data_IF_530250408201
#
_entry.id   IF_530250408201
#
_cell.length_a   1.000
_cell.length_b   1.000
_cell.length_c   1.000
_cell.angle_alpha   90.00
_cell.angle_beta   90.00
_cell.angle_gamma   90.00
#
_symmetry.space_group_name_H-M   'P 1'
#
loop_
_entity.id
_entity.type
_entity.pdbx_description
1 polymer ?
#
# COMPACT_ATOMS: atom_id res chain seq x y z
N UNK A 1 -3.66 25.60 30.96
CA UNK A 1 -2.80 25.37 29.97
C UNK A 1 -3.24 25.48 28.22
N UNK A 2 -3.01 26.12 27.83
CA UNK A 2 -3.31 26.50 26.20
C UNK A 2 -3.36 25.10 25.84
N UNK A 3 -4.28 24.36 25.53
CA UNK A 3 -3.68 23.23 24.18
C UNK A 3 -3.65 23.93 23.24
N UNK A 4 -2.58 23.97 22.43
CA UNK A 4 -2.22 24.41 21.41
C UNK A 4 -2.45 23.20 20.22
N UNK A 5 -3.71 24.33 19.24
CA UNK A 5 -3.92 23.35 18.29
C UNK A 5 -2.40 22.61 17.49
N UNK A 6 -3.17 21.23 17.11
CA UNK A 6 -2.42 20.00 16.79
C UNK A 6 -2.53 20.56 15.24
N UNK A 7 -1.35 19.92 14.36
CA UNK A 7 -1.57 19.67 13.35
C UNK A 7 -1.42 18.51 12.44
N UNK A 8 -2.92 18.24 11.49
CA UNK A 8 -2.54 17.33 10.46
C UNK A 8 -2.07 17.38 9.31
N UNK A 9 -1.32 16.35 8.83
CA UNK A 9 -0.46 17.16 7.56
C UNK A 9 -0.97 16.14 6.50
N UNK A 10 -1.78 16.82 5.74
CA UNK A 10 -2.33 16.18 4.51
C UNK A 10 -1.39 16.23 3.25
N UNK A 11 -0.69 15.14 3.17
CA UNK A 11 0.00 14.65 1.76
C UNK A 11 -0.56 14.36 0.70
N UNK A 12 -0.55 15.15 -0.27
CA UNK A 12 -1.36 14.45 -1.84
C UNK A 12 -0.51 13.73 -3.05
N UNK A 13 -0.53 12.25 -3.11
CA UNK A 13 0.10 11.57 -4.22
C UNK A 13 -1.27 11.37 -5.00
N UNK A 14 -2.01 11.80 -5.40
CA UNK A 14 -3.06 11.63 -6.46
C UNK A 14 -3.96 10.62 -6.50
N UNK A 15 -4.46 9.67 -7.74
CA UNK A 15 -5.28 8.62 -7.98
C UNK A 15 -6.77 9.34 -8.19
N UNK A 16 -7.48 8.07 -7.97
CA UNK A 16 -8.77 8.59 -8.68
C UNK A 16 -9.89 9.79 -7.42
N UNK A 17 -9.22 9.97 -6.43
CA UNK A 17 -10.28 10.63 -5.23
C UNK A 17 -9.69 11.89 -6.12
N UNK A 18 -8.73 12.07 -6.42
CA UNK A 18 -8.17 13.67 -7.23
C UNK A 18 -8.66 13.85 -8.79
N UNK A 19 -9.36 12.61 -8.60
CA UNK A 19 -9.28 12.07 -10.52
C UNK A 19 -10.76 13.12 -10.71
N UNK A 20 -10.59 13.19 -12.34
CA UNK A 20 -11.98 13.98 -13.20
C UNK A 20 -12.64 13.12 -14.23
N UNK A 21 -13.86 12.73 -14.22
CA UNK A 21 -14.38 12.63 -15.16
C UNK A 21 -14.54 13.46 -16.32
N UNK A 22 -14.73 13.50 -17.75
CA UNK A 22 -15.11 14.78 -18.34
C UNK A 22 -16.63 14.83 -18.58
N UNK A 23 -16.39 16.17 -18.51
CA UNK A 23 -17.84 16.47 -19.33
C UNK A 23 -18.71 15.53 -20.21
N UNK A 24 -19.78 14.70 -19.88
CA UNK A 24 -20.59 13.86 -20.12
C UNK A 24 -20.05 12.85 -20.59
N UNK A 25 -19.23 12.04 -19.69
CA UNK A 25 -18.75 11.00 -19.44
C UNK A 25 -19.87 10.02 -18.92
N UNK A 26 -20.51 9.12 -20.46
CA UNK A 26 -21.52 8.51 -20.18
C UNK A 26 -21.06 7.27 -19.35
N UNK A 27 -19.65 6.67 -19.00
CA UNK A 27 -18.99 5.99 -17.92
C UNK A 27 -18.53 6.32 -16.53
N UNK A 28 -19.03 5.65 -15.76
CA UNK A 28 -17.90 5.83 -14.58
C UNK A 28 -16.38 5.65 -14.24
N UNK A 29 -16.03 4.82 -15.48
CA UNK A 29 -14.58 4.64 -16.04
C UNK A 29 -14.23 5.60 -16.71
N UNK A 30 -14.63 6.82 -17.12
CA UNK A 30 -14.34 8.04 -17.95
C UNK A 30 -13.80 8.90 -17.75
N UNK A 31 -12.76 8.82 -16.65
CA UNK A 31 -12.27 9.76 -15.90
C UNK A 31 -10.17 9.95 -15.86
N UNK A 32 -9.59 10.81 -15.97
CA UNK A 32 -8.59 10.69 -15.88
C UNK A 32 -8.13 11.31 -14.20
N UNK A 33 -7.76 9.88 -13.53
CA UNK A 33 -6.58 10.54 -12.33
C UNK A 33 -5.83 11.62 -12.02
N UNK A 34 -5.58 11.58 -10.51
CA UNK A 34 -4.63 12.68 -10.04
C UNK A 34 -4.67 13.93 -11.11
N UNK A 35 -5.82 14.72 -11.20
CA UNK A 35 -6.40 16.23 -12.18
C UNK A 35 -6.74 17.24 -10.91
N UNK A 36 -6.98 16.87 -9.70
CA UNK A 36 -6.93 18.09 -8.77
C UNK A 36 -5.97 18.10 -7.62
N UNK A 37 -5.43 19.13 -7.31
CA UNK A 37 -4.74 18.71 -6.01
C UNK A 37 -5.14 18.30 -4.42
N UNK A 38 -4.44 18.30 -3.40
CA UNK A 38 -5.25 17.78 -2.42
C UNK A 38 -5.65 18.70 -1.54
N UNK A 39 -5.14 20.13 -1.62
CA UNK A 39 -5.83 21.51 -0.97
C UNK A 39 -7.07 21.93 -1.72
N UNK A 40 -7.67 21.24 -2.84
CA UNK A 40 -8.72 21.75 -3.61
C UNK A 40 -9.21 20.39 -3.27
N UNK A 41 -9.33 19.44 -2.59
CA UNK A 41 -10.30 18.05 -2.21
C UNK A 41 -10.29 18.49 -0.81
N UNK A 42 -9.76 18.99 0.18
CA UNK A 42 -10.20 19.37 1.00
C UNK A 42 -11.16 20.76 1.33
N UNK A 43 -11.00 21.44 0.28
CA UNK A 43 -11.84 22.95 0.36
C UNK A 43 -12.65 22.69 0.79
N UNK A 44 -13.72 23.06 2.32
CA UNK A 44 -14.67 22.79 2.62
C UNK A 44 -15.38 22.13 3.04
N UNK A 45 -14.12 21.18 3.52
CA UNK A 45 -14.23 19.87 4.26
C UNK A 45 -13.87 20.70 5.87
N UNK A 46 -14.94 19.96 7.09
CA UNK A 46 -14.67 20.20 8.48
C UNK A 46 -13.17 19.83 8.82
N UNK A 47 -13.02 20.78 9.62
CA UNK A 47 -11.26 20.32 10.24
C UNK A 47 -12.09 19.48 11.48
N UNK A 48 -11.33 18.67 12.20
CA UNK A 48 -11.40 18.50 13.36
C UNK A 48 -11.33 19.04 14.41
N UNK A 49 -12.06 19.00 15.77
CA UNK A 49 -11.97 19.91 16.60
C UNK A 49 -10.53 19.96 17.21
N UNK A 50 -9.57 20.88 17.65
CA UNK A 50 -8.62 21.26 17.96
C UNK A 50 -7.49 21.04 17.20
N UNK A 51 -7.52 20.87 16.10
CA UNK A 51 -6.50 20.36 14.80
C UNK A 51 -6.74 22.27 13.86
N UNK A 52 -5.40 21.80 13.27
CA UNK A 52 -5.71 22.75 12.21
C UNK A 52 -5.14 21.49 10.53
N UNK A 53 -5.28 21.95 9.63
CA UNK A 53 -4.71 21.10 8.45
C UNK A 53 -3.62 21.85 7.56
N UNK A 54 -2.79 21.47 7.22
CA UNK A 54 -1.54 21.72 6.35
C UNK A 54 -1.82 21.08 5.39
N UNK A 55 -1.94 21.21 3.71
CA UNK A 55 -1.85 20.48 3.03
C UNK A 55 -0.24 20.83 2.20
N UNK A 56 0.24 19.59 1.70
CA UNK A 56 1.69 19.42 0.79
C UNK A 56 0.81 18.16 -0.59
N UNK A 57 1.36 18.83 -1.74
CA UNK A 57 1.36 18.27 -2.54
C UNK A 57 2.77 17.28 -3.27
N UNK A 58 2.94 15.71 -3.06
CA UNK A 58 3.90 15.16 -3.03
C UNK A 58 3.93 14.12 -4.01
N UNK A 59 3.06 13.85 -5.01
CA UNK A 59 2.97 13.31 -6.41
C UNK A 59 1.70 14.21 -6.54
N UNK A 60 1.27 13.55 -7.97
CA UNK A 60 0.13 13.99 -8.73
C UNK A 60 -0.30 12.78 -10.02
N UNK A 61 -0.16 11.72 -9.36
CA UNK A 61 0.17 10.65 -10.32
C UNK A 61 -1.14 9.37 -10.10
N UNK A 62 -1.35 8.57 -10.80
CA UNK A 62 -2.28 6.96 -10.55
C UNK A 62 -1.47 6.45 -10.03
N UNK A 63 -1.98 5.68 -9.09
CA UNK A 63 -1.27 4.69 -8.25
C UNK A 63 -0.76 3.39 -9.18
N UNK A 64 -1.38 3.22 -9.98
CA UNK A 64 -0.28 1.78 -10.80
C UNK A 64 0.22 2.40 -11.87
N UNK A 65 1.08 3.99 -11.40
CA UNK A 65 2.23 4.21 -12.06
C UNK A 65 3.22 4.75 -10.72
N UNK A 66 3.07 4.55 -9.58
CA UNK A 66 4.04 4.71 -8.65
C UNK A 66 5.51 3.57 -8.65
N UNK A 67 6.34 4.55 -8.18
CA UNK A 67 7.07 3.77 -8.40
C UNK A 67 8.59 4.41 -7.22
N UNK A 68 10.02 4.30 -7.30
CA UNK A 68 10.29 4.45 -6.03
C UNK A 68 10.73 5.84 -6.08
N UNK A 69 10.48 6.50 -6.65
CA UNK A 69 11.16 8.20 -6.50
C UNK A 69 9.92 8.71 -5.80
N UNK A 70 8.79 8.42 -6.34
CA UNK A 70 7.67 8.77 -6.08
C UNK A 70 7.29 8.17 -4.26
N UNK A 71 7.72 6.72 -3.80
CA UNK A 71 8.20 6.41 -2.59
C UNK A 71 8.95 7.10 -1.95
N UNK A 72 10.20 7.24 -2.38
CA UNK A 72 11.49 8.16 -1.36
C UNK A 72 10.40 9.57 -0.89
N UNK A 73 10.34 9.99 -1.98
CA UNK A 73 9.91 11.44 -1.52
C UNK A 73 8.54 11.24 -0.41
N UNK A 74 7.54 10.66 -0.61
CA UNK A 74 6.28 10.53 0.37
C UNK A 74 7.49 9.88 1.31
N UNK A 75 8.08 9.21 1.66
CA UNK A 75 8.98 8.28 2.66
C UNK A 75 9.71 9.55 3.81
N UNK A 76 10.48 10.48 2.74
CA UNK A 76 10.90 11.73 3.52
C UNK A 76 10.24 12.95 4.23
N UNK A 77 9.23 13.03 3.17
CA UNK A 77 7.87 13.87 4.03
C UNK A 77 7.41 13.50 5.25
N UNK A 78 6.85 12.02 5.38
CA UNK A 78 6.70 10.78 6.05
C UNK A 78 7.03 11.72 7.36
N UNK A 79 8.73 11.12 7.51
CA UNK A 79 9.84 11.48 8.37
C UNK A 79 9.66 13.02 8.92
N UNK A 80 9.61 13.87 8.08
CA UNK A 80 10.01 15.39 8.52
C UNK A 80 9.18 15.47 9.15
N UNK A 81 7.11 15.58 8.89
CA UNK A 81 6.49 15.88 9.62
C UNK A 81 6.24 15.07 10.92
N UNK A 82 6.56 13.76 11.14
CA UNK A 82 6.59 12.72 12.38
C UNK A 82 7.41 13.11 13.20
N UNK A 83 8.34 13.79 12.92
CA UNK A 83 9.43 14.22 13.98
C UNK A 83 9.05 15.76 14.65
N UNK A 84 7.88 16.35 14.06
CA UNK A 84 7.35 17.28 14.74
C UNK A 84 6.56 17.20 15.71
N UNK A 85 6.97 17.98 17.28
CA UNK A 85 5.84 17.59 18.10
C UNK A 85 4.28 18.10 18.48
N UNK A 86 4.47 18.72 17.13
CA UNK A 86 2.92 20.02 16.69
C UNK A 86 2.23 19.34 16.15
N UNK A 87 2.38 18.32 15.19
CA UNK A 87 2.16 17.04 14.36
C UNK A 87 1.55 16.38 14.86
N UNK A 88 -0.33 15.87 14.65
CA UNK A 88 -0.41 15.39 15.54
C UNK A 88 -0.70 13.41 14.91
N UNK A 89 -0.43 13.58 13.48
CA UNK A 89 -1.13 12.70 12.54
C UNK A 89 -0.89 13.33 10.82
N UNK A 90 -0.26 12.34 10.08
CA UNK A 90 -0.80 12.44 8.83
C UNK A 90 -1.70 11.84 8.17
N UNK A 91 -2.58 12.52 7.27
CA UNK A 91 -3.21 12.08 6.11
C UNK A 91 -2.95 11.62 4.42
N UNK A 92 -2.58 10.47 4.07
CA UNK A 92 -2.15 10.25 2.57
C UNK A 92 -3.67 10.07 1.46
N UNK A 93 -3.86 11.22 0.59
CA UNK A 93 -4.82 10.89 -0.06
C UNK A 93 -3.91 10.17 -1.11
N UNK A 94 -4.05 8.65 -2.03
CA UNK A 94 -3.46 7.94 -2.42
C UNK A 94 -4.56 7.38 -3.90
N UNK A 95 -4.16 6.63 -4.53
CA UNK A 95 -5.02 5.86 -5.83
C UNK A 95 -5.13 4.64 -5.14
N UNK A 96 -6.42 3.76 -5.55
CA UNK A 96 -7.00 2.91 -4.97
C UNK A 96 -6.44 1.29 -5.38
N UNK A 97 -5.40 1.25 -6.34
CA UNK A 97 -4.66 -0.03 -6.96
C UNK A 97 -3.64 -0.49 -6.90
N UNK A 98 -2.65 0.68 -6.36
CA UNK A 98 -1.66 0.50 -5.12
C UNK A 98 -1.59 0.65 -3.77
N UNK A 99 -2.65 1.54 -3.05
CA UNK A 99 -3.00 1.98 -1.65
C UNK A 99 -2.31 0.90 -0.63
N UNK A 100 -2.60 -0.79 -1.12
CA UNK A 100 -1.60 -1.82 -0.26
C UNK A 100 -0.53 -2.12 -0.11
N UNK A 101 0.02 -1.54 -1.40
CA UNK A 101 1.26 -1.49 -1.28
C UNK A 101 1.93 -1.04 -0.34
N UNK A 102 1.91 0.51 -0.61
CA UNK A 102 2.40 1.87 -0.22
C UNK A 102 1.76 1.77 1.39
N UNK A 103 1.16 1.55 1.58
CA UNK A 103 0.21 1.21 3.08
C UNK A 103 1.39 0.61 3.86
N UNK A 104 1.80 -0.33 3.87
CA UNK A 104 2.54 -2.21 3.83
C UNK A 104 4.27 -1.44 4.22
N UNK A 105 4.17 -0.68 2.69
CA UNK A 105 5.95 -0.18 2.54
C UNK A 105 5.70 1.00 3.81
N UNK A 106 5.32 1.93 4.08
CA UNK A 106 4.83 2.77 5.04
C UNK A 106 5.23 2.21 6.24
N UNK A 107 4.59 1.26 6.73
CA UNK A 107 4.04 0.14 7.54
C UNK A 107 5.16 -0.31 8.83
N UNK A 108 6.08 -0.97 6.99
CA UNK A 108 7.46 -1.53 7.12
C UNK A 108 8.50 -0.75 7.59
N UNK A 109 8.92 0.12 7.13
CA UNK A 109 9.48 1.11 7.21
C UNK A 109 10.02 2.35 7.97
N UNK A 110 8.76 2.74 8.37
CA UNK A 110 8.27 3.83 9.52
C UNK A 110 8.19 3.27 10.84
N UNK A 111 7.19 2.20 11.52
CA UNK A 111 6.64 1.91 12.18
C UNK A 111 6.08 3.16 13.38
N UNK A 112 5.30 3.91 12.58
CA UNK A 112 5.00 5.43 13.33
C UNK A 112 4.15 5.16 14.75
N UNK A 113 5.27 6.10 15.41
CA UNK A 113 3.87 6.12 16.88
C UNK A 113 2.86 7.19 17.03
N UNK A 114 2.70 8.03 15.43
CA UNK A 114 1.55 8.91 15.27
C UNK A 114 0.93 7.93 14.39
N UNK A 115 -0.30 8.60 14.09
CA UNK A 115 -1.17 7.93 13.05
C UNK A 115 -1.12 8.49 11.65
N UNK A 116 -0.70 7.49 10.51
CA UNK A 116 -0.38 7.50 9.26
C UNK A 116 -1.39 6.94 8.42
N UNK A 117 -2.68 7.86 8.01
CA UNK A 117 -3.81 7.36 7.83
C UNK A 117 -3.28 7.43 5.95
N UNK A 118 -3.69 6.75 5.15
CA UNK A 118 -3.95 6.45 3.91
C UNK A 118 -5.78 6.31 3.50
N UNK A 119 -5.72 7.36 2.62
CA UNK A 119 -7.68 7.40 2.43
C UNK A 119 -7.10 7.70 0.74
N UNK A 120 -8.65 7.26 -0.08
CA UNK A 120 -9.06 6.75 -1.79
C UNK A 120 -10.70 7.15 -1.69
N UNK A 121 -10.71 7.05 -3.08
CA UNK A 121 -11.78 6.88 -3.75
C UNK A 121 -12.20 6.04 -5.07
N UNK A 122 -12.84 5.55 -4.75
CA UNK A 122 -13.63 4.52 -6.08
C UNK A 122 -13.95 5.34 -6.87
N UNK A 123 -14.70 6.37 -7.18
CA UNK A 123 -15.48 7.24 -8.14
C UNK A 123 -14.27 8.73 -8.01
N UNK A 124 -14.13 9.23 -9.41
CA UNK A 124 -13.99 10.61 -9.65
C UNK A 124 -14.05 11.53 -8.49
N UNK A 125 -13.79 12.56 -8.16
CA UNK A 125 -13.81 13.60 -7.46
C UNK A 125 -15.04 14.26 -7.78
N UNK A 126 -15.50 14.89 -9.23
CA UNK A 126 -16.49 15.50 -9.60
C UNK A 126 -17.79 14.17 -10.44
N UNK A 127 -17.51 13.37 -10.02
CA UNK A 127 -18.97 11.98 -10.06
C UNK A 127 -20.08 12.82 -8.70
N UNK A 128 -21.25 12.42 -9.66
CA UNK A 128 -22.47 12.90 -8.14
C UNK A 128 -22.59 12.08 -7.05
N UNK A 129 -22.02 10.93 -6.80
CA UNK A 129 -22.10 9.95 -6.27
C UNK A 129 -21.08 9.70 -5.19
N UNK A 130 -19.66 10.46 -5.74
CA UNK A 130 -18.38 10.39 -5.40
C UNK A 130 -18.09 10.13 -3.87
N UNK A 131 -17.44 9.24 -3.41
CA UNK A 131 -17.06 8.64 -2.20
C UNK A 131 -15.84 9.44 -0.90
N UNK A 132 -14.85 10.24 -1.88
CA UNK A 132 -13.87 10.94 -1.96
C UNK A 132 -14.40 12.29 0.09
N UNK A 133 -15.23 13.05 -0.57
CA UNK A 133 -15.49 13.54 0.71
C UNK A 133 -15.86 12.80 1.89
N UNK A 134 -16.20 11.63 1.93
CA UNK A 134 -16.97 10.98 3.12
C UNK A 134 -15.48 10.39 3.31
N UNK A 135 -14.90 9.72 2.93
CA UNK A 135 -13.83 8.78 3.21
C UNK A 135 -12.55 10.09 3.40
N UNK A 136 -12.50 11.11 3.17
CA UNK A 136 -11.98 12.03 3.95
C UNK A 136 -12.25 12.46 4.95
N UNK A 137 -13.21 12.33 5.02
CA UNK A 137 -13.59 13.19 6.89
C UNK A 137 -13.58 12.02 7.59
N UNK A 138 -14.18 10.91 7.25
CA UNK A 138 -13.51 9.78 7.88
C UNK A 138 -11.79 9.22 8.57
N UNK A 139 -11.36 9.95 7.46
CA UNK A 139 -9.59 9.62 7.47
C UNK A 139 -8.78 10.60 8.33
N UNK A 140 -9.59 12.02 8.23
CA UNK A 140 -9.19 12.89 9.13
C UNK A 140 -9.75 12.67 10.64
N UNK A 141 -10.75 11.93 10.52
CA UNK A 141 -11.30 11.76 12.23
C UNK A 141 -10.32 10.87 13.12
N UNK A 142 -9.70 9.26 11.93
CA UNK A 142 -8.75 8.50 12.32
C UNK A 142 -7.74 9.71 12.78
N UNK A 143 -7.09 10.25 12.11
CA UNK A 143 -6.02 11.27 12.20
C UNK A 143 -5.89 11.71 13.36
N UNK A 144 -7.31 12.79 13.81
CA UNK A 144 -7.46 13.66 15.07
C UNK A 144 -7.40 12.49 16.00
N UNK A 145 -7.48 11.15 16.78
CA UNK A 145 -7.96 10.55 17.21
C UNK A 145 -6.79 9.94 17.92
N UNK A 146 -6.83 10.44 19.48
CA UNK A 146 -5.70 10.27 20.49
C UNK A 146 -4.95 9.15 20.56
N UNK A 147 -4.22 8.94 20.95
CA UNK A 147 -3.44 7.42 20.66
C UNK A 147 -3.76 6.53 19.34
N UNK A 148 -3.90 6.73 18.45
CA UNK A 148 -4.05 5.99 17.17
C UNK A 148 -2.69 6.30 16.68
N UNK A 149 -2.31 5.24 16.21
CA UNK A 149 -0.56 4.98 15.67
C UNK A 149 -0.87 4.11 14.46
N UNK A 150 0.37 3.67 14.13
CA UNK A 150 0.55 2.90 13.01
C UNK A 150 0.20 3.64 11.60
N UNK A 151 0.43 2.33 10.86
CA UNK A 151 -0.23 3.48 9.33
C UNK A 151 -1.69 2.30 9.16
N UNK A 152 -2.70 3.23 8.56
CA UNK A 152 -3.79 2.88 8.60
C UNK A 152 -4.73 3.58 7.05
N UNK A 153 -5.49 2.51 6.82
CA UNK A 153 -6.33 2.60 5.69
C UNK A 153 -7.38 3.29 5.71
N UNK A 154 -8.43 4.04 5.53
CA UNK A 154 -9.92 4.46 5.85
C UNK A 154 -10.50 4.84 4.48
N UNK A 155 -11.72 3.83 4.65
CA UNK A 155 -12.16 3.95 3.33
C UNK A 155 -13.33 3.06 3.67
N UNK A 156 -14.39 4.21 2.79
CA UNK A 156 -15.69 3.27 3.28
C UNK A 156 -16.35 3.66 4.75
N UNK A 157 -16.26 4.00 5.45
CA UNK A 157 -15.92 4.41 7.18
C UNK A 157 -15.68 2.88 7.46
N UNK A 158 -14.42 2.25 7.21
CA UNK A 158 -13.41 1.55 7.40
C UNK A 158 -12.19 1.93 8.15
N UNK A 159 -11.19 1.31 9.26
CA UNK A 159 -10.35 1.82 9.42
C UNK A 159 -9.50 0.03 9.60
N UNK A 160 -8.80 -0.14 8.32
CA UNK A 160 -7.91 -1.32 8.24
C UNK A 160 -6.61 -0.84 8.72
N UNK A 161 -5.72 -1.90 8.44
CA UNK A 161 -4.30 -1.95 9.35
C UNK A 161 -3.67 -2.11 8.02
N UNK A 162 -2.43 -1.50 7.61
CA UNK A 162 -1.74 -1.83 6.54
C UNK A 162 -1.16 -3.18 6.11
N UNK A 163 -0.99 -3.72 7.37
CA UNK A 163 -0.43 -5.46 6.93
C UNK A 163 -1.60 -6.06 6.40
N UNK A 164 -2.33 -5.62 6.44
CA UNK A 164 -3.77 -6.68 6.71
C UNK A 164 -4.66 -6.15 5.15
N UNK A 165 -4.93 -4.83 5.08
CA UNK A 165 -5.59 -4.33 3.87
C UNK A 165 -5.23 -4.44 2.57
N UNK A 166 -6.20 -5.45 1.77
CA UNK A 166 -6.18 -5.62 0.70
C UNK A 166 -7.34 -5.25 -0.33
N UNK A 167 -6.56 -4.87 -1.74
CA UNK A 167 -8.22 -3.98 -2.81
C UNK A 167 -8.98 -5.49 -3.26
N UNK A 168 -10.21 -6.24 -2.72
CA UNK A 168 -10.44 -7.34 -3.40
C UNK A 168 -11.80 -7.00 -4.24
N UNK A 169 -11.85 -6.20 -4.10
CA UNK A 169 -13.17 -5.38 -5.72
C UNK A 169 -12.07 -5.05 -6.78
N UNK A 170 -13.00 -4.67 -7.83
CA UNK A 170 -11.88 -3.59 -8.65
C UNK A 170 -13.29 -2.28 -8.87
N UNK A 171 -14.60 -2.79 -8.67
CA UNK A 171 -15.57 -1.42 -8.62
C UNK A 171 -16.64 -1.16 -7.65
N UNK A 172 -16.43 -1.55 -6.58
CA UNK A 172 -16.91 -1.05 -4.85
C UNK A 172 -16.78 -0.80 -4.12
N UNK A 173 -17.68 0.74 -3.89
CA UNK A 173 -17.24 1.63 -2.90
C UNK A 173 -16.73 1.13 -1.59
N UNK A 174 -16.95 -0.32 -1.12
CA UNK A 174 -16.57 -0.89 -0.17
C UNK A 174 -15.12 -1.87 -0.65
N UNK A 175 -14.54 -1.76 -1.49
CA UNK A 175 -13.56 -2.61 -2.37
C UNK A 175 -12.15 -2.99 -1.60
N UNK A 176 -12.60 -2.75 -0.16
CA UNK A 176 -10.93 -2.85 0.39
C UNK A 176 -11.39 -4.10 1.69
N UNK A 177 -10.91 -5.15 1.63
CA UNK A 177 -10.78 -6.13 2.97
C UNK A 177 -9.41 -6.15 3.80
N UNK A 178 -9.57 -6.48 4.71
CA UNK A 178 -8.20 -7.39 5.83
C UNK A 178 -8.74 -8.32 6.05
N UNK A 179 -9.13 -9.24 5.52
CA UNK A 179 -9.56 -10.64 5.50
C UNK A 179 -9.83 -11.28 6.75
N UNK A 180 -9.74 -12.28 7.28
CA UNK A 180 -9.52 -12.86 8.47
C UNK A 180 -8.96 -11.99 9.68
N UNK A 181 -8.19 -11.10 9.69
CA UNK A 181 -7.80 -10.08 10.40
C UNK A 181 -8.81 -9.24 10.83
N UNK A 182 -9.84 -8.73 10.30
CA UNK A 182 -11.31 -7.82 10.81
C UNK A 182 -10.55 -6.72 10.53
N UNK A 183 -11.57 -5.70 10.59
CA UNK A 183 -10.99 -3.83 10.58
C UNK A 183 -10.58 -3.55 11.93
N UNK A 184 -9.51 -2.52 11.92
CA UNK A 184 -9.30 -2.06 13.20
C UNK A 184 -10.52 -1.11 13.79
N UNK A 185 -11.37 -1.13 12.85
CA UNK A 185 -12.40 -0.58 13.95
C UNK A 185 -13.37 0.31 12.32
N UNK A 186 -14.21 1.17 12.61
CA UNK A 186 -14.95 2.04 11.95
C UNK A 186 -15.28 3.29 12.41
N UNK A 187 -15.72 4.26 11.48
CA UNK A 187 -15.78 5.54 11.52
C UNK A 187 -17.47 5.56 11.38
N UNK A 188 -18.16 6.10 12.41
CA UNK A 188 -19.83 6.07 12.02
C UNK A 188 -20.04 7.57 12.56
N UNK A 189 -20.77 8.19 11.65
CA UNK A 189 -21.23 9.87 12.38
C UNK A 189 -20.20 10.27 12.36
N UNK A 190 -18.78 10.33 12.23
CA UNK A 190 -17.47 11.21 12.46
C UNK A 190 -17.17 10.75 13.77
N UNK A 191 -17.53 9.76 14.47
CA UNK A 191 -17.30 8.97 15.80
C UNK A 191 -16.05 7.70 15.29
N UNK A 192 -14.52 7.92 15.66
CA UNK A 192 -13.64 6.47 15.96
C UNK A 192 -14.42 5.41 16.91
N UNK A 193 -15.21 4.24 16.45
CA UNK A 193 -15.44 3.17 17.21
C UNK A 193 -14.30 1.86 16.70
N UNK A 194 -12.95 2.20 17.98
CA UNK A 194 -12.41 0.53 17.85
C UNK A 194 -12.62 -0.78 18.06
N UNK A 195 -12.36 -1.16 16.85
CA UNK A 195 -13.02 -3.18 17.33
C UNK A 195 -11.33 -3.63 18.11
N UNK A 196 -10.32 -3.15 17.26
CA UNK A 196 -8.98 -4.03 17.48
C UNK A 196 -7.84 -2.76 18.03
N UNK A 197 -7.22 -3.72 18.68
CA UNK A 197 -6.02 -2.93 18.82
C UNK A 197 -5.14 -1.95 17.29
N UNK A 198 -4.94 -0.95 17.71
CA UNK A 198 -4.08 -0.16 16.93
C UNK A 198 -2.55 -0.96 16.27
N UNK A 199 -2.50 -0.54 14.98
CA UNK A 199 -0.95 -1.67 15.12
C UNK A 199 -0.05 -1.22 16.10
N UNK A 200 0.57 -2.61 16.53
CA UNK A 200 1.30 -2.13 17.94
C UNK A 200 2.58 -1.85 17.60
N UNK A 201 3.42 -1.32 18.78
CA UNK A 201 5.32 -0.71 18.41
C UNK A 201 5.86 -1.92 17.56
N UNK A 202 5.95 -1.34 16.46
CA UNK A 202 7.26 -2.35 16.21
C UNK A 202 8.61 -1.16 16.20
N UNK A 203 9.42 -1.67 16.05
CA UNK A 203 11.12 -0.96 15.97
C UNK A 203 11.18 -0.83 14.30
N UNK A 204 11.33 1.19 14.34
CA UNK A 204 11.56 0.89 12.86
C UNK A 204 12.44 0.87 12.67
N UNK A 205 12.80 0.56 11.55
CA UNK A 205 13.94 0.19 10.65
C UNK A 205 14.68 0.85 10.08
N UNK A 206 15.43 2.06 10.66
CA UNK A 206 15.97 2.77 10.37
C UNK A 206 17.30 2.55 9.51
N UNK A 207 17.81 1.87 9.46
CA UNK A 207 18.55 1.41 8.83
C UNK A 207 18.67 0.81 7.24
N UNK A 208 17.45 0.29 7.37
CA UNK A 208 16.25 0.00 6.03
C UNK A 208 15.85 1.19 5.34
N UNK A 209 14.94 2.26 6.17
CA UNK A 209 14.83 3.34 5.94
C UNK A 209 15.92 4.24 5.02
N UNK A 210 17.21 4.42 5.85
CA UNK A 210 18.26 5.40 5.03
C UNK A 210 18.74 4.51 3.84
N UNK A 211 18.71 3.27 3.49
CA UNK A 211 19.41 2.52 2.18
C UNK A 211 18.47 2.54 1.36
N UNK A 212 17.16 2.75 1.73
CA UNK A 212 15.89 2.52 1.23
C UNK A 212 15.99 4.49 0.23
N UNK A 213 15.98 5.28 1.29
CA UNK A 213 16.43 6.70 0.69
C UNK A 213 17.27 6.94 -0.01
N UNK A 214 18.67 6.51 0.20
CA UNK A 214 19.48 6.62 -0.77
C UNK A 214 19.40 5.43 -1.76
N UNK A 215 18.87 4.84 -2.27
CA UNK A 215 18.85 3.77 -3.30
C UNK A 215 18.48 4.71 -4.53
N UNK A 216 19.57 3.98 -5.63
CA UNK A 216 19.32 4.66 -6.75
C UNK A 216 18.07 3.94 -7.62
N UNK A 217 18.28 2.50 -7.26
CA UNK A 217 16.96 1.39 -7.56
C UNK A 217 16.84 0.37 -6.46
N UNK A 218 15.61 -0.15 -6.59
CA UNK A 218 14.88 -1.49 -5.80
C UNK A 218 15.50 -2.73 -6.37
N UNK A 219 16.35 -3.83 -5.66
CA UNK A 219 15.95 -5.09 -6.15
C UNK A 219 14.97 -5.44 -6.89
N UNK A 220 15.00 -6.20 -8.04
CA UNK A 220 13.91 -6.42 -9.09
C UNK A 220 13.50 -7.70 -8.70
N UNK A 221 12.20 -7.35 -7.99
CA UNK A 221 11.39 -8.84 -7.47
C UNK A 221 10.19 -8.93 -8.61
N UNK A 222 10.10 -9.93 -8.82
CA UNK A 222 8.83 -10.32 -9.54
C UNK A 222 7.84 -11.28 -9.19
N UNK A 223 6.40 -11.36 -9.21
CA UNK A 223 5.17 -12.07 -8.91
C UNK A 223 5.49 -12.91 -10.04
N UNK A 224 5.34 -13.61 -9.91
CA UNK A 224 4.76 -15.50 -10.62
C UNK A 224 3.67 -15.90 -10.55
N UNK A 225 2.75 -16.63 -11.28
CA UNK A 225 1.50 -17.07 -10.59
C UNK A 225 1.28 -19.02 -10.80
N UNK A 226 1.27 -19.32 -10.18
CA UNK A 226 0.89 -20.78 -10.43
C UNK A 226 -0.36 -20.81 -11.05
N UNK A 227 -1.08 -21.64 -12.22
CA UNK A 227 -2.27 -21.91 -12.44
C UNK A 227 -2.06 -23.37 -13.54
N UNK A 228 -3.18 -24.00 -13.83
CA UNK A 228 -3.27 -24.91 -14.58
C UNK A 228 -2.61 -25.00 -15.79
N UNK A 229 -2.00 -26.08 -16.20
CA UNK A 229 -1.01 -26.02 -17.55
C UNK A 229 -0.16 -24.71 -17.10
N UNK A 230 0.53 -24.09 -16.09
CA UNK A 230 1.73 -23.19 -15.89
C UNK A 230 2.61 -24.05 -16.38
N UNK A 231 3.46 -23.65 -17.06
CA UNK A 231 4.71 -24.29 -17.39
C UNK A 231 6.43 -23.45 -17.21
N UNK A 232 7.11 -23.60 -17.29
CA UNK A 232 8.62 -23.15 -16.67
C UNK A 232 9.22 -21.70 -17.56
N UNK A 233 8.29 -21.66 -18.49
CA UNK A 233 8.96 -20.40 -19.54
C UNK A 233 8.57 -18.94 -19.19
N UNK A 234 7.43 -18.70 -18.51
CA UNK A 234 7.73 -17.05 -17.74
C UNK A 234 9.07 -17.42 -16.23
N UNK A 235 9.25 -18.38 -16.10
CA UNK A 235 10.64 -18.10 -15.14
C UNK A 235 11.86 -18.22 -15.76
N UNK A 236 12.01 -18.87 -16.67
CA UNK A 236 13.27 -18.90 -17.35
C UNK A 236 13.44 -17.80 -18.28
N UNK A 237 12.64 -16.85 -18.81
CA UNK A 237 12.50 -15.94 -19.54
C UNK A 237 12.61 -14.24 -18.56
N UNK A 238 12.20 -14.51 -17.31
CA UNK A 238 12.54 -13.41 -16.25
C UNK A 238 13.97 -13.85 -15.75
N UNK A 239 14.31 -14.50 -15.47
CA UNK A 239 15.83 -14.79 -15.11
C UNK A 239 16.80 -15.16 -16.58
N UNK A 240 16.60 -14.79 -17.27
CA UNK A 240 17.73 -14.61 -18.71
C UNK A 240 18.14 -13.35 -18.50
N UNK A 241 19.58 -13.23 -18.63
CA UNK A 241 20.38 -12.08 -18.32
C UNK A 241 20.11 -11.20 -19.92
N UNK A 242 19.60 -11.85 -21.27
CA UNK A 242 19.59 -11.24 -21.91
C UNK A 242 18.17 -10.52 -22.23
N UNK A 243 17.06 -11.15 -21.32
CA UNK A 243 16.21 -10.41 -21.52
C UNK A 243 15.85 -9.38 -20.45
N UNK A 244 16.71 -9.39 -19.58
CA UNK A 244 16.79 -7.74 -19.06
C UNK A 244 17.66 -6.59 -19.58
N UNK A 245 18.69 -7.14 -20.12
CA UNK A 245 19.88 -6.18 -20.91
C UNK A 245 18.82 -5.66 -22.28
N UNK A 246 17.43 -6.57 -23.02
CA UNK A 246 16.91 -5.95 -24.50
C UNK A 246 16.26 -4.73 -23.93
N UNK A 247 15.36 -5.13 -22.51
CA UNK A 247 14.54 -3.86 -22.12
C UNK A 247 15.86 -2.87 -21.45
N UNK A 248 16.83 -2.66 -20.53
CA UNK A 248 17.31 -2.21 -20.05
C UNK A 248 16.66 -2.44 -18.53
N UNK A 249 16.46 -3.34 -18.16
CA UNK A 249 16.10 -3.64 -16.43
C UNK A 249 16.95 -4.66 -15.90
N UNK A 250 17.09 -4.25 -14.80
CA UNK A 250 18.13 -5.17 -13.61
C UNK A 250 17.81 -6.28 -13.49
N UNK A 251 18.55 -7.34 -13.50
CA UNK A 251 18.65 -9.24 -13.40
C UNK A 251 17.81 -8.76 -12.26
N UNK A 252 16.63 -10.07 -12.50
CA UNK A 252 15.98 -10.51 -11.39
C UNK A 252 16.33 -11.19 -10.47
N UNK A 253 16.23 -10.85 -8.72
CA UNK A 253 16.76 -11.06 -7.72
C UNK A 253 16.47 -11.35 -6.83
N UNK A 254 14.39 -11.67 -7.16
CA UNK A 254 13.71 -12.59 -6.40
C UNK A 254 12.62 -12.62 -7.29
N UNK A 255 11.63 -13.75 -6.84
CA UNK A 255 10.78 -14.30 -6.94
C UNK A 255 9.89 -14.48 -6.21
N UNK A 256 8.30 -13.68 -5.95
CA UNK A 256 7.47 -14.15 -5.36
C UNK A 256 6.38 -15.35 -6.26
N UNK A 257 6.28 -16.30 -5.74
CA UNK A 257 5.19 -17.65 -5.99
C UNK A 257 4.35 -17.08 -5.78
N UNK A 258 2.80 -16.89 -6.18
CA UNK A 258 1.53 -17.01 -5.71
C UNK A 258 1.01 -18.46 -6.18
N UNK A 259 1.12 -19.44 -5.31
CA UNK A 259 0.76 -20.62 -5.59
C UNK A 259 -0.83 -20.97 -5.49
N UNK A 260 -1.24 -22.28 -6.09
CA UNK A 260 -2.72 -22.19 -5.88
C UNK A 260 -3.16 -23.15 -4.85
N UNK A 261 -4.23 -22.58 -4.09
CA UNK A 261 -4.57 -23.19 -2.71
C UNK A 261 -3.89 -22.65 -1.22
N UNK A 262 -3.45 -23.99 -0.64
CA UNK A 262 -2.45 -23.92 0.26
C UNK A 262 -1.02 -23.85 -0.45
N UNK A 263 -0.71 -22.78 -1.47
CA UNK A 263 0.22 -22.27 -1.37
C UNK A 263 1.03 -23.35 -3.14
N UNK A 264 0.55 -24.82 -3.52
CA UNK A 264 0.81 -25.45 -3.96
C UNK A 264 1.61 -25.03 -5.44
N UNK A 265 2.59 -25.89 -6.50
CA UNK A 265 2.86 -25.15 -7.29
C UNK A 265 2.46 -26.61 -8.49
N UNK A 266 2.54 -26.02 -9.63
CA UNK A 266 2.74 -26.92 -10.86
C UNK A 266 4.14 -27.58 -11.01
N UNK A 267 4.48 -28.63 -11.17
CA UNK A 267 5.27 -29.08 -10.89
C UNK A 267 6.79 -28.71 -12.25
N UNK A 268 5.88 -27.86 -13.22
CA UNK A 268 6.97 -27.88 -14.57
C UNK A 268 7.66 -26.35 -13.93
N UNK A 269 6.74 -25.50 -13.31
CA UNK A 269 6.87 -24.13 -12.92
C UNK A 269 8.03 -24.47 -11.66
N UNK A 270 7.79 -25.23 -10.81
CA UNK A 270 8.48 -25.43 -9.50
C UNK A 270 9.99 -25.94 -10.08
N UNK A 271 10.41 -26.46 -11.07
CA UNK A 271 11.30 -27.14 -11.95
C UNK A 271 12.10 -25.85 -12.14
N UNK A 272 11.28 -24.59 -12.69
CA UNK A 272 12.03 -23.65 -13.07
C UNK A 272 11.94 -22.43 -12.04
N UNK A 273 11.27 -22.54 -11.21
CA UNK A 273 12.05 -21.94 -9.67
C UNK A 273 13.45 -22.55 -9.45
N UNK A 274 13.42 -24.22 -9.21
CA UNK A 274 14.54 -24.44 -8.94
C UNK A 274 15.84 -24.38 -9.57
N UNK A 275 15.93 -24.14 -10.78
CA UNK A 275 16.91 -23.57 -11.90
C UNK A 275 17.09 -22.00 -11.23
N UNK A 276 15.87 -20.74 -10.56
CA UNK A 276 16.13 -19.59 -10.76
C UNK A 276 16.64 -19.31 -9.35
N UNK A 277 16.93 -20.78 -8.23
CA UNK A 277 17.63 -20.56 -7.43
C UNK A 277 18.65 -21.09 -7.19
N UNK A 278 19.25 -22.11 -7.83
CA UNK A 278 20.45 -22.41 -8.41
C UNK A 278 21.47 -20.89 -9.37
N UNK A 279 20.31 -20.20 -10.19
CA UNK A 279 20.83 -19.16 -10.49
C UNK A 279 21.57 -17.94 -9.62
N UNK A 280 20.98 -18.13 -8.23
CA UNK A 280 21.11 -17.23 -6.94
C UNK A 280 20.07 -16.68 -7.04
N UNK A 281 18.81 -16.58 -7.69
CA UNK A 281 17.08 -15.34 -7.03
C UNK A 281 16.73 -16.19 -6.36
N UNK A 282 16.68 -15.35 -5.18
CA UNK A 282 15.68 -15.53 -4.01
C UNK A 282 14.41 -15.76 -4.53
N UNK A 283 13.63 -17.11 -3.82
CA UNK A 283 12.27 -17.49 -4.31
C UNK A 283 11.33 -17.31 -3.11
N UNK A 284 10.45 -16.66 -2.81
CA UNK A 284 9.59 -16.68 -1.66
C UNK A 284 8.28 -17.55 -2.17
N UNK A 285 7.38 -17.98 -1.92
CA UNK A 285 6.24 -18.79 -1.62
C UNK A 285 4.95 -17.67 -0.96
N UNK A 286 3.97 -17.77 -1.89
CA UNK A 286 2.69 -16.91 -1.11
C UNK A 286 1.63 -17.73 -1.76
N UNK A 287 0.37 -17.47 -1.77
CA UNK A 287 -0.74 -17.91 -2.37
C UNK A 287 -1.57 -16.81 -3.31
N UNK A 288 -2.12 -17.23 -4.43
CA UNK A 288 -3.58 -16.30 -5.15
C UNK A 288 -4.46 -16.54 -4.49
N UNK A 289 -4.94 -16.70 -3.28
CA UNK A 289 -5.91 -16.88 -2.40
C UNK A 289 -6.22 -15.78 -1.80
N UNK A 290 -7.36 -14.97 -2.13
CA UNK A 290 -7.28 -14.04 -1.46
C UNK A 290 -7.55 -13.85 0.10
N UNK A 291 -7.66 -15.25 0.64
CA UNK A 291 -8.09 -14.80 2.10
C UNK A 291 -6.93 -15.95 2.30
N UNK A 292 -6.81 -16.37 4.00
CA UNK A 292 -6.24 -17.31 4.67
C UNK A 292 -4.57 -16.80 4.25
N UNK A 293 -3.34 -17.56 5.03
CA UNK A 293 -1.79 -17.30 4.80
C UNK A 293 -1.51 -18.81 5.00
N UNK A 294 -0.39 -19.10 4.44
CA UNK A 294 0.23 -19.90 4.33
C UNK A 294 1.25 -20.20 5.83
N UNK A 295 1.35 -21.36 6.12
CA UNK A 295 2.10 -21.71 7.50
C UNK A 295 3.38 -22.28 6.87
N UNK A 296 4.87 -22.22 7.43
CA UNK A 296 5.94 -22.71 7.02
C UNK A 296 5.58 -23.85 7.35
N UNK A 297 6.72 -25.05 6.42
CA UNK A 297 6.54 -26.20 7.29
C UNK A 297 8.07 -26.55 6.69
N UNK A 298 8.96 -27.93 7.93
CA UNK A 298 10.37 -27.89 7.44
C UNK A 298 10.81 -28.38 6.34
N UNK A 299 9.68 -28.90 5.75
CA UNK A 299 9.51 -29.45 4.71
C UNK A 299 9.04 -28.70 3.48
N UNK A 300 9.08 -27.45 3.24
CA UNK A 300 8.67 -26.94 2.58
C UNK A 300 10.31 -26.51 1.51
N UNK A 301 9.87 -26.47 0.47
CA UNK A 301 11.24 -25.99 -0.88
C UNK A 301 11.57 -25.12 -0.47
N UNK A 302 10.54 -24.24 -0.72
CA UNK A 302 10.68 -22.72 -0.94
C UNK A 302 10.14 -21.82 0.16
N UNK A 303 10.78 -21.05 1.04
CA UNK A 303 10.45 -20.40 2.32
C UNK A 303 9.05 -19.64 1.82
N UNK A 304 8.20 -19.51 2.97
CA UNK A 304 6.59 -18.94 2.92
C UNK A 304 6.70 -17.57 3.33
N UNK A 305 6.06 -16.78 2.95
CA UNK A 305 5.84 -15.22 2.79
C UNK A 305 4.94 -15.15 4.04
N UNK A 306 4.91 -15.83 5.40
CA UNK A 306 3.35 -15.48 6.03
C UNK A 306 2.56 -14.81 6.25
N UNK A 307 0.90 -14.91 5.86
CA UNK A 307 0.53 -13.78 6.01
C UNK A 307 0.62 -12.45 5.27
N UNK A 308 1.70 -13.01 4.23
CA UNK A 308 1.51 -11.64 2.86
C UNK A 308 0.70 -11.78 1.94
N UNK A 309 -0.13 -10.75 1.31
CA UNK A 309 -0.23 -11.70 -0.24
C UNK A 309 0.89 -11.19 -1.33
N UNK A 310 0.44 -12.01 -2.63
CA UNK A 310 1.96 -11.52 -3.07
C UNK A 310 2.23 -10.47 -3.38
N UNK A 311 1.59 -9.15 -3.58
CA UNK A 311 2.42 -7.98 -3.57
C UNK A 311 2.66 -7.27 -2.19
N UNK A 312 2.37 -7.77 -1.17
CA UNK A 312 3.09 -7.34 -0.07
C UNK A 312 4.18 -8.34 0.04
N UNK A 313 4.15 -9.28 -0.23
CA UNK A 313 5.44 -10.57 -0.18
C UNK A 313 6.77 -10.11 -1.08
N UNK A 314 6.36 -9.52 -2.49
CA UNK A 314 7.11 -8.73 -3.32
C UNK A 314 7.62 -7.54 -2.36
N UNK A 315 7.57 -6.78 -2.35
CA UNK A 315 7.71 -5.77 -1.18
C UNK A 315 8.50 -6.34 -0.09
N UNK A 316 8.58 -7.05 1.13
CA UNK A 316 9.57 -7.72 1.83
C UNK A 316 10.49 -8.23 1.21
N UNK A 317 10.25 -9.14 0.38
CA UNK A 317 11.59 -9.85 -0.40
C UNK A 317 12.27 -8.39 -1.26
N UNK A 318 11.86 -7.81 -1.42
CA UNK A 318 12.48 -6.74 -1.99
C UNK A 318 13.59 -5.65 -1.04
N UNK A 319 12.95 -5.75 0.17
CA UNK A 319 13.36 -4.71 1.42
C UNK A 319 14.68 -5.79 1.65
N UNK A 320 14.09 -7.03 1.70
CA UNK A 320 14.87 -7.82 1.92
C UNK A 320 16.27 -7.48 1.33
N UNK A 321 16.29 -7.95 0.29
CA UNK A 321 17.15 -7.74 -0.58
C UNK A 321 18.09 -6.50 -0.76
N UNK A 322 17.56 -5.73 -0.07
CA UNK A 322 18.10 -4.22 -0.27
C UNK A 322 18.87 -4.10 0.98
N UNK A 323 19.03 -5.11 1.73
CA UNK A 323 19.91 -4.69 3.09
C UNK A 323 21.54 -5.00 2.98
#
# INVERSE_FOLDING_TARGET
>A
MQVGLKKIVVLGTGGTIAGLAAPHAADSRDYVAAQQPVGELLAGLPTPAGCTLLCEQVAQIDSKDMDLVVWQKLLQRCVHWLAQDDVQGLLITHGTDTLEETAFLLQTVLAPRKPVVLTCAMRPANAADTDGPQNLRDALAVAATAGAQGVLAVCAGRILGAQDVQKVHSSRLDAFSAGEAGDIGRVQQGRVDRQRDWPGPRVPQEMLLEVLLTASALPRVEIVLSHAAACGATVDALVDPAVATRYGAQPVRGLVLAGTGGGTVHHELEAALWRARGAGVRVLRSTRCVDGFLQPRPSDEFPVAPGLSPVKARLALMLELLR
#
